data_IF_579850458730
#
_entry.id   IF_579850458730
#
_cell.length_a   1.000
_cell.length_b   1.000
_cell.length_c   1.000
_cell.angle_alpha   90.00
_cell.angle_beta   90.00
_cell.angle_gamma   90.00
#
_symmetry.space_group_name_H-M   'P 1'
#
loop_
_entity.id
_entity.type
_entity.pdbx_description
1 polymer ?
#
# COMPACT_ATOMS: atom_id res chain seq x y z
N UNK A 1 5.18 -7.43 -0.45
CA UNK A 1 3.43 -7.73 0.27
C UNK A 1 3.14 -7.06 1.61
N UNK A 2 4.20 -7.52 2.32
CA UNK A 2 3.53 -7.18 3.54
C UNK A 2 2.69 -5.81 4.00
N UNK A 3 3.80 -4.45 3.41
CA UNK A 3 2.80 -3.00 3.49
C UNK A 3 1.94 -2.68 2.56
N UNK A 4 1.67 -3.76 1.57
CA UNK A 4 0.56 -3.64 0.94
C UNK A 4 -0.77 -4.36 2.34
N UNK A 5 -0.66 -5.80 2.31
CA UNK A 5 -1.24 -6.73 2.80
C UNK A 5 -1.85 -5.47 4.64
N UNK A 6 -0.37 -4.78 4.89
CA UNK A 6 -1.24 -4.23 5.91
C UNK A 6 -1.75 -3.02 5.73
N UNK A 7 -2.05 -2.16 4.54
CA UNK A 7 -2.71 -1.08 4.28
C UNK A 7 -4.46 -2.00 3.79
N UNK A 8 -4.36 -3.06 3.17
CA UNK A 8 -5.71 -3.21 2.18
C UNK A 8 -5.86 -4.26 4.08
N UNK A 9 -5.35 -4.98 4.74
CA UNK A 9 -6.39 -5.42 5.90
C UNK A 9 -6.50 -4.31 6.80
N UNK A 10 -5.71 -3.64 6.94
CA UNK A 10 -5.88 -2.34 8.15
C UNK A 10 -7.23 -1.52 7.63
N UNK A 11 -7.52 -1.03 6.27
CA UNK A 11 -8.67 -0.34 5.56
C UNK A 11 -10.16 -1.38 5.68
N UNK A 12 -9.49 -2.46 5.09
CA UNK A 12 -10.77 -3.60 4.94
C UNK A 12 -11.65 -3.58 6.19
N UNK A 13 -10.87 -3.73 7.19
CA UNK A 13 -11.32 -3.66 8.49
C UNK A 13 -11.33 -2.43 9.72
N UNK A 14 -11.39 -1.20 9.43
CA UNK A 14 -11.08 -0.11 9.82
C UNK A 14 -11.19 0.39 11.40
N UNK A 15 -12.77 -0.93 11.74
CA UNK A 15 -13.16 -0.84 13.31
C UNK A 15 -12.08 -1.82 13.86
N UNK A 16 -11.29 -2.40 13.33
CA UNK A 16 -10.33 -3.48 14.71
C UNK A 16 -9.30 -3.22 14.52
N UNK A 17 -8.72 -1.56 13.82
CA UNK A 17 -7.34 -0.83 13.50
C UNK A 17 -7.37 -0.03 13.87
N UNK A 18 -6.66 0.63 14.83
CA UNK A 18 -6.81 2.49 14.99
C UNK A 18 -5.37 3.16 14.26
N UNK A 19 -4.97 2.01 13.85
CA UNK A 19 -3.23 2.33 13.15
C UNK A 19 -2.57 1.54 11.97
N UNK A 20 -2.21 2.14 11.17
CA UNK A 20 -1.86 1.14 10.17
C UNK A 20 0.05 1.83 9.88
N UNK A 21 0.92 0.79 10.18
CA UNK A 21 2.04 1.01 9.71
C UNK A 21 2.39 0.21 8.07
N UNK A 22 3.30 0.70 7.16
CA UNK A 22 3.34 0.00 5.73
C UNK A 22 4.58 0.33 5.71
N UNK A 23 5.40 -0.63 5.06
CA UNK A 23 6.72 -0.12 4.87
C UNK A 23 6.96 -0.86 3.34
N UNK A 24 7.15 -0.47 2.21
CA UNK A 24 7.97 -0.64 0.79
C UNK A 24 6.66 -1.12 0.14
N UNK A 25 5.36 -0.90 0.39
CA UNK A 25 3.86 -1.18 -0.16
C UNK A 25 4.22 -1.47 -1.29
N UNK A 26 3.82 -2.67 -2.08
CA UNK A 26 3.45 -3.18 -3.12
C UNK A 26 2.13 -2.95 -3.80
N UNK A 27 2.20 -1.59 -3.94
CA UNK A 27 0.53 -0.81 -4.56
C UNK A 27 1.11 -1.15 -6.02
N UNK A 28 0.91 -1.82 -6.45
CA UNK A 28 1.21 -2.54 -7.80
C UNK A 28 -0.20 -2.43 -8.91
N UNK A 29 -1.37 -2.54 -8.07
CA UNK A 29 -2.72 -2.78 -8.95
C UNK A 29 -2.54 -2.17 -10.27
N UNK A 30 -2.28 -0.60 -10.20
CA UNK A 30 -2.60 0.29 -11.35
C UNK A 30 -1.67 -0.20 -12.55
N UNK A 31 -0.62 -0.79 -12.50
CA UNK A 31 0.42 -1.26 -13.08
C UNK A 31 0.48 -2.99 -13.86
N UNK A 32 -0.76 -3.57 -13.16
CA UNK A 32 -1.31 -4.79 -13.72
C UNK A 32 -2.06 -5.23 -14.28
N UNK A 33 -2.47 -3.89 -14.69
CA UNK A 33 -4.31 -3.66 -15.30
C UNK A 33 -3.92 -4.38 -16.77
N UNK A 34 -2.92 -4.38 -17.91
CA UNK A 34 -2.43 -3.97 -18.58
C UNK A 34 -2.04 -5.45 -19.43
N UNK A 35 -1.83 -6.22 -18.13
CA UNK A 35 -0.94 -7.59 -17.96
C UNK A 35 -1.41 -8.39 -18.69
N UNK A 36 -0.80 -9.14 -19.58
CA UNK A 36 -1.67 -10.43 -20.37
C UNK A 36 -0.88 -12.12 -19.88
N UNK A 37 -1.94 -12.80 -20.35
CA UNK A 37 -1.44 -14.52 -19.47
C UNK A 37 0.31 -14.85 -19.97
N UNK A 38 0.41 -14.02 -21.22
CA UNK A 38 1.88 -14.22 -21.64
C UNK A 38 3.31 -13.93 -20.67
N UNK A 39 2.67 -12.35 -20.10
CA UNK A 39 3.58 -11.26 -19.50
C UNK A 39 4.01 -11.87 -17.98
N UNK A 40 5.22 -11.36 -17.90
CA UNK A 40 5.93 -11.53 -16.31
C UNK A 40 6.63 -9.96 -16.32
N UNK A 41 7.05 -10.04 -15.33
CA UNK A 41 8.02 -8.94 -14.82
C UNK A 41 9.04 -9.50 -13.95
N UNK A 42 10.49 -8.82 -13.37
CA UNK A 42 11.41 -9.06 -12.28
C UNK A 42 10.95 -9.65 -11.20
N UNK A 43 9.61 -9.36 -11.08
CA UNK A 43 9.28 -10.19 -9.45
C UNK A 43 8.15 -10.96 -9.89
N UNK A 44 7.27 -11.15 -10.71
CA UNK A 44 6.66 -12.73 -10.82
C UNK A 44 5.79 -12.94 -12.10
N UNK A 45 4.58 -13.62 -12.73
CA UNK A 45 4.15 -13.37 -14.34
C UNK A 45 2.19 -13.78 -13.66
N UNK A 46 1.76 -13.02 -14.81
CA UNK A 46 0.67 -13.38 -14.98
C UNK A 46 -0.55 -13.88 -13.94
N UNK A 47 -0.21 -15.57 -14.04
CA UNK A 47 -0.89 -15.94 -13.28
C UNK A 47 -0.69 -16.17 -11.34
N UNK A 48 0.72 -15.96 -10.68
CA UNK A 48 0.94 -15.12 -9.96
C UNK A 48 0.03 -14.24 -9.59
N UNK A 49 0.11 -13.12 -10.02
CA UNK A 49 -0.94 -11.76 -9.81
C UNK A 49 -2.12 -12.29 -9.78
N UNK A 50 -2.60 -12.80 -10.66
CA UNK A 50 -4.28 -13.23 -11.01
C UNK A 50 -4.37 -13.83 -9.86
N UNK A 51 -3.88 -14.83 -9.16
CA UNK A 51 -3.99 -15.99 -7.95
C UNK A 51 -3.94 -14.73 -6.40
N UNK A 52 -3.64 -13.59 -6.34
CA UNK A 52 -3.92 -12.65 -5.54
C UNK A 52 -4.83 -11.57 -5.86
N UNK A 53 -4.92 -11.30 -6.63
CA UNK A 53 -5.77 -9.86 -6.93
C UNK A 53 -7.05 -10.59 -7.70
N UNK A 54 -7.47 -11.93 -7.96
CA UNK A 54 -8.02 -11.74 -9.39
C UNK A 54 -8.05 -11.53 -10.60
N UNK A 55 -9.15 -11.14 -11.14
CA UNK A 55 -9.35 -10.57 -12.80
C UNK A 55 -8.13 -9.51 -12.13
N UNK A 56 -7.02 -9.04 -13.09
CA UNK A 56 -6.11 -8.07 -12.79
C UNK A 56 -7.19 -6.82 -13.69
N UNK A 57 -8.00 -6.90 -14.85
CA UNK A 57 -8.20 -5.92 -15.42
C UNK A 57 -9.17 -4.99 -14.33
N UNK A 58 -10.00 -5.92 -13.74
CA UNK A 58 -10.51 -5.38 -12.86
C UNK A 58 -10.20 -4.83 -11.95
N UNK A 59 -9.18 -5.39 -11.29
CA UNK A 59 -8.51 -5.20 -9.77
C UNK A 59 -8.29 -4.04 -9.24
N UNK A 60 -8.56 -2.70 -9.89
CA UNK A 60 -7.85 -1.48 -9.59
C UNK A 60 -9.25 -0.77 -8.75
N UNK A 61 -10.64 -1.63 -9.24
CA UNK A 61 -12.36 -1.16 -9.01
C UNK A 61 -12.60 -2.31 -7.70
N UNK A 62 -11.82 -3.04 -7.56
CA UNK A 62 -11.92 -3.90 -6.22
C UNK A 62 -11.97 -3.61 -5.00
N UNK A 63 -12.12 -4.50 -3.81
CA UNK A 63 -11.57 -4.25 -2.69
C UNK A 63 -10.13 -4.66 -2.45
N UNK A 64 -9.66 -5.00 -3.18
CA UNK A 64 -7.98 -5.59 -3.23
C UNK A 64 -7.53 -4.41 -3.53
N UNK A 65 -7.99 -3.17 -3.79
CA UNK A 65 -7.10 -1.89 -3.92
C UNK A 65 -7.55 -1.17 -2.51
N UNK A 66 -6.17 -0.70 -1.95
CA UNK A 66 -6.37 -0.12 -0.71
C UNK A 66 -7.50 1.74 -1.24
N UNK A 67 -7.01 1.97 -2.57
CA UNK A 67 -7.69 3.53 -2.97
C UNK A 67 -9.67 3.22 -2.93
N UNK A 68 -9.90 2.22 -3.17
CA UNK A 68 -10.89 1.63 -3.11
C UNK A 68 -11.61 1.90 -1.90
N UNK A 69 -10.88 1.25 -0.96
CA UNK A 69 -11.25 1.27 0.61
C UNK A 69 -11.36 2.02 1.25
N UNK A 70 -10.26 2.83 0.88
CA UNK A 70 -10.80 4.35 1.87
C UNK A 70 -11.91 5.27 0.62
N UNK A 71 -11.96 5.20 -0.55
CA UNK A 71 -12.99 5.79 -1.10
C UNK A 71 -14.38 5.54 -0.48
N UNK A 72 -14.53 4.07 -0.19
CA UNK A 72 -15.80 4.09 0.51
C UNK A 72 -16.18 3.71 1.63
N UNK A 73 -14.71 3.90 2.61
CA UNK A 73 -15.08 3.94 4.14
C UNK A 73 -15.34 5.72 4.20
N UNK A 74 -14.71 6.68 3.42
CA UNK A 74 -15.14 8.50 3.28
C UNK A 74 -16.81 8.45 3.23
N UNK A 75 -17.11 7.93 1.98
CA UNK A 75 -18.67 8.12 1.36
C UNK A 75 -19.48 7.00 2.50
N UNK A 76 -19.11 6.35 3.48
CA UNK A 76 -19.27 5.75 4.75
C UNK A 76 -20.17 6.33 5.88
N UNK A 77 -18.45 7.88 5.54
CA UNK A 77 -18.59 8.12 6.63
C UNK A 77 -17.91 7.71 8.17
N UNK A 78 -17.06 6.39 7.60
CA UNK A 78 -16.57 5.64 8.38
C UNK A 78 -14.95 6.31 9.05
N UNK A 79 -14.68 6.55 10.56
CA UNK A 79 -13.41 6.93 10.78
C UNK A 79 -12.45 5.72 10.38
N UNK A 80 -11.59 6.11 9.67
CA UNK A 80 -10.02 5.67 8.93
C UNK A 80 -9.17 5.25 10.17
N UNK A 81 -8.27 4.32 10.08
CA UNK A 81 -7.17 4.56 10.99
C UNK A 81 -5.94 5.26 10.11
N UNK A 82 -5.41 5.54 11.39
CA UNK A 82 -3.81 6.20 11.23
C UNK A 82 -3.19 5.63 10.28
N UNK A 83 -2.47 6.02 8.97
CA UNK A 83 -1.52 5.63 8.52
C UNK A 83 -0.36 6.32 8.50
N UNK A 84 0.38 5.00 8.82
CA UNK A 84 2.28 5.86 8.46
C UNK A 84 2.38 4.62 7.40
N UNK A 85 3.40 5.39 6.73
CA UNK A 85 4.37 4.50 5.74
C UNK A 85 5.65 4.97 5.40
N UNK A 86 6.52 4.25 5.17
CA UNK A 86 7.82 4.63 4.85
C UNK A 86 8.19 4.03 3.29
N UNK A 87 9.37 4.35 2.60
CA UNK A 87 9.59 3.77 1.59
C UNK A 87 11.04 4.12 1.24
N UNK A 88 12.24 3.59 0.53
CA UNK A 88 12.80 4.02 0.25
C UNK A 88 13.18 4.99 -1.07
N UNK A 89 14.08 6.09 -1.17
CA UNK A 89 13.98 6.48 -2.64
C UNK A 89 14.52 5.96 -3.62
N UNK A 90 15.32 4.85 -3.23
CA UNK A 90 16.19 4.14 -4.22
C UNK A 90 15.28 3.00 -4.77
N UNK A 91 13.56 2.93 -3.71
CA UNK A 91 13.56 1.16 -4.24
C UNK A 91 12.16 1.24 -5.65
N UNK A 92 12.39 -0.01 -5.91
CA UNK A 92 11.91 0.35 -7.55
C UNK A 92 10.17 0.08 -7.23
N UNK A 93 9.70 0.20 -5.96
CA UNK A 93 8.03 0.51 -5.25
C UNK A 93 8.19 2.29 -4.91
N UNK A 94 8.97 2.70 -5.03
CA UNK A 94 9.12 4.20 -4.48
C UNK A 94 7.53 4.85 -5.46
N UNK A 95 7.57 4.86 -6.58
CA UNK A 95 6.37 5.72 -7.44
C UNK A 95 5.10 5.28 -6.81
N UNK A 96 4.88 3.63 -6.97
CA UNK A 96 3.35 3.56 -6.18
C UNK A 96 3.09 4.19 -4.72
N UNK A 97 4.46 4.04 -4.06
CA UNK A 97 4.41 4.69 -2.36
C UNK A 97 4.04 5.84 -2.88
N UNK A 98 4.48 6.79 -3.32
CA UNK A 98 4.28 8.28 -3.58
C UNK A 98 2.86 8.57 -4.03
N UNK A 99 2.62 7.86 -5.20
CA UNK A 99 1.53 7.92 -5.95
C UNK A 99 0.02 7.60 -4.44
N UNK A 100 0.19 7.00 -3.81
CA UNK A 100 -0.76 6.27 -3.18
C UNK A 100 -0.74 7.91 -2.02
N UNK A 101 0.22 8.12 -1.43
CA UNK A 101 0.58 9.04 -0.47
C UNK A 101 0.02 10.92 -1.32
N UNK A 102 0.37 10.62 -2.24
CA UNK A 102 -0.81 11.73 -2.91
C UNK A 102 -2.30 11.74 -3.15
N UNK A 103 -2.73 10.28 -3.56
CA UNK A 103 -4.03 10.13 -3.30
C UNK A 103 -4.80 10.19 -2.10
N UNK A 104 -3.96 9.73 -0.75
CA UNK A 104 -4.16 10.03 0.81
C UNK A 104 -4.39 11.25 0.67
N UNK A 105 -3.87 12.40 0.05
CA UNK A 105 -3.35 13.73 0.50
C UNK A 105 -4.48 14.37 0.06
N UNK A 106 -5.17 14.14 -1.44
CA UNK A 106 -6.09 14.48 -2.03
C UNK A 106 -7.44 14.00 -1.81
N UNK A 107 -7.84 13.42 -0.53
CA UNK A 107 -8.79 12.46 -0.28
C UNK A 107 -8.68 12.97 1.01
N UNK A 108 -7.79 13.91 1.74
CA UNK A 108 -7.83 14.59 2.71
C UNK A 108 -7.27 13.27 3.99
N UNK A 109 -7.29 12.96 3.78
CA UNK A 109 -7.14 11.12 4.86
C UNK A 109 -4.58 11.83 5.22
N UNK A 110 -4.81 11.67 6.68
CA UNK A 110 -3.69 12.63 7.23
C UNK A 110 -2.83 10.75 7.05
N UNK A 111 -1.81 11.49 6.50
CA UNK A 111 -0.58 10.00 6.27
C UNK A 111 0.94 10.78 6.75
N UNK A 112 0.84 9.80 8.20
CA UNK A 112 2.91 9.94 8.29
C UNK A 112 3.60 9.56 7.09
N UNK A 113 3.89 9.99 6.27
CA UNK A 113 4.85 9.56 4.80
C UNK A 113 6.17 10.03 5.15
N UNK A 114 6.92 9.19 5.14
CA UNK A 114 8.47 8.87 5.33
C UNK A 114 9.63 8.45 3.79
N UNK A 115 10.28 9.22 3.70
CA UNK A 115 11.21 8.70 2.71
C UNK A 115 13.14 9.21 2.51
N UNK A 116 13.25 8.20 2.75
CA UNK A 116 14.95 8.40 2.37
C UNK A 116 15.81 7.85 1.68
N UNK A 117 17.07 7.81 1.48
CA UNK A 117 17.94 7.12 0.34
C UNK A 117 17.99 5.58 1.04
N UNK A 118 17.62 4.79 -0.18
CA UNK A 118 17.52 2.85 0.67
C UNK A 118 16.94 2.42 -0.60
N UNK A 119 17.10 1.39 -0.76
CA UNK A 119 16.42 0.34 -1.63
C UNK A 119 15.53 -0.54 -1.02
N UNK A 120 15.04 -1.40 -1.39
CA UNK A 120 13.49 -2.60 -1.35
C UNK A 120 14.84 -3.50 0.09
N UNK A 121 15.41 -3.37 1.18
CA UNK A 121 15.92 -4.53 1.52
C UNK A 121 15.89 -4.15 3.38
N UNK A 122 16.47 -5.04 3.73
CA UNK A 122 16.30 -5.26 5.43
C UNK A 122 16.78 -3.64 6.08
N UNK A 123 17.76 -3.01 5.25
CA UNK A 123 18.70 -2.09 6.18
C UNK A 123 17.51 -0.96 6.33
N UNK A 124 17.26 -0.91 4.83
CA UNK A 124 16.20 0.25 5.26
C UNK A 124 15.26 -0.30 6.09
N UNK A 125 14.22 -0.96 5.82
CA UNK A 125 13.02 -1.27 6.64
C UNK A 125 13.36 -1.68 8.48
N UNK A 126 14.70 -1.88 8.85
CA UNK A 126 15.12 -1.62 10.49
C UNK A 126 15.28 -0.60 10.85
N UNK A 127 15.79 0.59 9.87
CA UNK A 127 16.00 1.92 10.20
C UNK A 127 14.35 2.54 10.31
N UNK A 128 13.28 2.11 9.89
CA UNK A 128 11.68 2.73 9.79
C UNK A 128 11.05 1.68 11.04
N UNK A 129 11.63 0.66 11.23
CA UNK A 129 11.02 -0.02 12.39
C UNK A 129 11.03 0.49 13.67
N UNK A 130 12.05 0.85 14.65
CA UNK A 130 11.61 1.13 16.13
C UNK A 130 10.78 3.03 15.19
N UNK A 131 10.98 3.79 14.19
CA UNK A 131 10.04 4.84 14.50
C UNK A 131 8.83 4.24 14.29
N UNK A 132 8.00 3.40 13.46
CA UNK A 132 7.23 2.95 12.79
C UNK A 132 6.32 1.95 14.38
N UNK A 133 6.81 1.33 15.14
CA UNK A 133 6.70 1.40 16.51
C UNK A 133 6.41 2.09 17.37
N UNK A 134 7.56 3.24 17.35
CA UNK A 134 7.06 4.75 18.47
C UNK A 134 5.99 5.11 17.54
N UNK A 135 5.40 5.35 17.08
CA UNK A 135 4.44 6.13 16.12
C UNK A 135 3.05 5.15 16.55
N UNK A 136 3.43 4.06 16.47
CA UNK A 136 2.30 3.13 16.26
C UNK A 136 2.01 3.23 18.32
N UNK A 137 2.64 2.93 19.01
CA UNK A 137 2.40 3.31 20.48
C UNK A 137 2.22 4.47 21.25
N UNK A 138 2.44 5.51 20.90
CA UNK A 138 2.56 6.67 20.73
C UNK A 138 0.95 7.26 20.69
#
# INVERSE_FOLDING_TARGET
MGGFGALRTGLAYSRNYSKIAALSSALIIHQLRDMKPEDANPMANYAYYANIFGDLQTARERDCNPEVLVRQKLAAGEKLPEIFMACGSEDFLIEPNRAFRDFLKASGVPCAYHESPGIHDWKFWNEYLEPAIAWMVG
#
